data_IF_163740984787
#
_entry.id   IF_163740984787
#
_cell.length_a   1.000
_cell.length_b   1.000
_cell.length_c   1.000
_cell.angle_alpha   90.00
_cell.angle_beta   90.00
_cell.angle_gamma   90.00
#
_symmetry.space_group_name_H-M   'P 1'
#
loop_
_entity.id
_entity.type
_entity.pdbx_description
1 polymer ?
#
# COMPACT_ATOMS: atom_id res chain seq x y z
N UNK A 1 -17.95 30.66 21.06
CA UNK A 1 -17.91 29.46 19.98
C UNK A 1 -17.63 28.28 20.42
N UNK A 2 -18.19 27.13 19.38
CA UNK A 2 -17.54 25.70 20.18
C UNK A 2 -16.23 25.23 19.48
N UNK A 3 -15.55 24.45 19.93
CA UNK A 3 -14.82 23.40 19.14
C UNK A 3 -15.23 22.26 19.26
N UNK A 4 -15.22 21.35 17.85
CA UNK A 4 -16.05 20.08 17.76
C UNK A 4 -14.61 19.31 17.77
N UNK A 5 -14.67 18.25 19.07
CA UNK A 5 -13.56 17.16 18.27
C UNK A 5 -13.49 16.74 17.30
N UNK A 6 -12.79 16.04 15.95
CA UNK A 6 -12.59 15.53 15.49
C UNK A 6 -11.81 14.23 15.49
N UNK A 7 -12.25 12.91 14.83
CA UNK A 7 -11.26 11.97 14.90
C UNK A 7 -11.08 11.65 13.38
N UNK A 8 -9.65 11.79 13.76
CA UNK A 8 -9.22 11.07 12.61
C UNK A 8 -9.05 9.24 12.43
N UNK A 9 -9.54 8.70 11.02
CA UNK A 9 -9.05 7.23 10.40
C UNK A 9 -8.05 6.72 11.07
N UNK A 10 -7.83 5.88 11.00
CA UNK A 10 -6.67 4.74 11.65
C UNK A 10 -6.43 4.83 10.10
N UNK A 11 -4.78 4.75 10.00
CA UNK A 11 -4.11 5.05 8.84
C UNK A 11 -4.35 6.47 8.01
N UNK A 12 -4.75 7.29 8.76
CA UNK A 12 -4.60 8.60 8.24
C UNK A 12 -4.63 9.31 7.11
N UNK A 13 -4.19 9.69 6.18
CA UNK A 13 -4.06 10.34 4.72
C UNK A 13 -4.01 9.06 3.99
N UNK A 14 -3.45 8.10 4.36
CA UNK A 14 -3.54 6.44 3.37
C UNK A 14 -5.11 6.09 2.99
N UNK A 15 -5.59 6.30 4.44
CA UNK A 15 -7.04 5.84 4.43
C UNK A 15 -8.26 6.67 4.16
N UNK A 16 -7.58 8.16 4.46
CA UNK A 16 -8.97 8.92 4.09
C UNK A 16 -7.92 10.12 3.66
N UNK A 17 -7.96 10.88 2.53
CA UNK A 17 -7.65 12.10 2.03
C UNK A 17 -8.15 13.72 2.79
N UNK A 18 -7.94 13.48 4.28
CA UNK A 18 -9.08 14.52 4.49
C UNK A 18 -7.67 15.48 5.22
N UNK A 19 -8.10 17.13 5.69
CA UNK A 19 -7.45 17.45 6.68
C UNK A 19 -7.66 17.44 8.01
N UNK A 20 -8.55 16.37 8.37
CA UNK A 20 -8.29 15.69 10.07
C UNK A 20 -7.22 14.78 10.24
N UNK A 21 -6.86 13.83 9.31
CA UNK A 21 -6.49 12.88 8.79
C UNK A 21 -4.79 13.55 9.38
N UNK A 22 -4.52 14.64 7.77
CA UNK A 22 -3.38 15.36 7.62
C UNK A 22 -2.85 15.81 9.10
N UNK A 23 -3.53 16.42 9.44
CA UNK A 23 -3.07 17.06 10.96
C UNK A 23 -2.60 16.25 11.71
N UNK A 24 -3.14 15.30 12.31
CA UNK A 24 -2.95 14.29 13.04
C UNK A 24 -1.00 13.32 11.89
N UNK A 25 -1.62 12.95 10.92
CA UNK A 25 -0.23 12.85 10.42
C UNK A 25 0.96 13.11 10.71
N UNK A 26 0.70 14.63 10.41
CA UNK A 26 1.85 15.71 10.55
C UNK A 26 2.68 15.83 12.02
N UNK A 27 1.53 15.98 12.96
CA UNK A 27 1.69 15.81 14.35
C UNK A 27 2.50 14.52 14.74
N UNK A 28 2.39 13.54 14.46
CA UNK A 28 2.91 12.08 14.47
C UNK A 28 4.51 12.10 13.83
N UNK A 29 4.21 12.41 12.62
CA UNK A 29 5.40 12.63 11.58
C UNK A 29 6.94 13.44 12.57
N UNK A 30 6.21 14.41 13.08
CA UNK A 30 6.93 15.61 13.93
C UNK A 30 7.31 15.11 15.02
N UNK A 31 7.00 13.62 15.78
CA UNK A 31 7.25 13.17 17.01
C UNK A 31 6.51 13.87 18.07
N UNK A 32 5.42 14.40 17.36
CA UNK A 32 4.51 15.01 18.98
C UNK A 32 3.11 13.71 18.70
N UNK A 33 2.34 14.74 19.60
CA UNK A 33 1.30 13.47 20.28
C UNK A 33 0.30 13.71 19.06
N UNK A 34 -0.78 12.27 18.52
CA UNK A 34 -1.38 12.32 17.53
C UNK A 34 -2.29 13.45 17.48
N UNK A 35 -2.79 14.47 17.80
CA UNK A 35 -3.45 15.52 17.80
C UNK A 35 -3.10 17.00 16.83
N UNK A 36 -4.22 17.85 16.26
CA UNK A 36 -3.72 19.26 15.43
C UNK A 36 -5.17 19.75 15.60
N UNK A 37 -4.77 21.39 15.82
CA UNK A 37 -5.94 22.07 15.46
C UNK A 37 -5.73 22.46 13.77
N UNK A 38 -6.99 22.13 13.59
CA UNK A 38 -7.36 22.79 12.08
C UNK A 38 -8.50 24.56 12.03
N UNK A 39 -7.86 24.86 11.14
CA UNK A 39 -8.79 26.28 10.94
C UNK A 39 -8.92 26.45 9.50
N UNK A 40 -10.26 26.54 8.67
CA UNK A 40 -10.28 27.17 7.18
C UNK A 40 -9.54 28.68 7.27
N UNK A 41 -9.15 28.66 6.11
CA UNK A 41 -8.99 30.27 5.58
C UNK A 41 -9.51 30.83 4.77
N UNK A 42 -10.30 32.22 5.40
CA UNK A 42 -11.01 32.86 5.00
C UNK A 42 -11.08 33.94 4.19
N UNK A 43 -11.55 34.56 3.28
CA UNK A 43 -11.30 35.98 2.40
C UNK A 43 -11.88 36.55 3.07
N UNK A 44 -11.20 38.17 3.06
CA UNK A 44 -12.43 39.62 3.59
C UNK A 44 -13.23 39.18 3.43
N UNK A 45 -14.17 38.75 2.66
CA UNK A 45 -15.71 38.79 1.78
C UNK A 45 -16.21 37.92 2.26
N UNK A 46 -15.69 36.94 3.12
CA UNK A 46 -16.70 35.50 3.76
C UNK A 46 -16.31 34.63 2.88
N UNK A 47 -15.54 34.66 1.77
CA UNK A 47 -15.96 33.33 0.70
C UNK A 47 -14.65 32.45 1.74
N UNK A 48 -14.37 30.96 0.95
CA UNK A 48 -13.18 30.15 1.29
C UNK A 48 -11.99 30.50 0.28
N UNK A 49 -10.89 30.90 1.10
CA UNK A 49 -9.58 31.11 0.36
C UNK A 49 -9.25 30.02 -0.72
N UNK A 50 -8.85 29.68 -1.75
CA UNK A 50 -8.52 28.44 -2.75
C UNK A 50 -6.67 28.86 -2.88
N UNK A 51 -6.41 27.95 -3.74
CA UNK A 51 -5.06 27.75 -3.78
C UNK A 51 -4.14 29.47 -3.83
N UNK A 52 -4.65 30.03 -4.96
CA UNK A 52 -4.12 31.65 -5.61
C UNK A 52 -3.96 32.33 -3.98
N UNK A 53 -5.06 32.73 -3.22
CA UNK A 53 -5.28 33.67 -2.63
C UNK A 53 -4.40 32.78 -0.98
N UNK A 54 -4.20 31.53 -1.02
CA UNK A 54 -3.83 30.48 0.12
C UNK A 54 -2.20 30.95 0.40
N UNK A 55 -1.46 30.68 -1.64
CA UNK A 55 -0.06 31.07 -1.67
C UNK A 55 -0.03 32.24 -1.37
N UNK A 56 -0.55 33.42 -1.70
CA UNK A 56 -0.42 34.61 -1.24
C UNK A 56 0.16 35.21 0.24
N UNK A 57 -1.32 34.37 0.89
CA UNK A 57 -1.45 34.43 2.25
C UNK A 57 0.18 33.44 2.81
N UNK A 58 0.44 32.39 2.35
CA UNK A 58 1.66 31.86 3.00
C UNK A 58 2.70 33.03 2.56
N UNK A 59 3.08 33.14 1.28
CA UNK A 59 3.80 33.85 1.39
C UNK A 59 4.22 34.76 2.47
N UNK A 60 2.55 35.72 2.63
CA UNK A 60 3.07 37.07 3.59
C UNK A 60 3.19 36.51 4.72
N UNK A 61 2.99 35.35 5.44
CA UNK A 61 2.76 35.32 6.58
C UNK A 61 4.26 33.68 6.78
N UNK A 62 5.05 33.93 5.75
CA UNK A 62 5.89 33.10 6.18
C UNK A 62 5.70 31.48 6.43
N UNK A 63 4.24 31.30 6.17
CA UNK A 63 3.36 29.72 6.34
C UNK A 63 4.28 28.66 5.15
N UNK A 64 4.60 27.17 5.23
CA UNK A 64 4.51 26.64 4.76
C UNK A 64 2.99 25.71 3.88
N UNK A 65 3.04 25.87 2.71
CA UNK A 65 1.79 25.11 2.07
C UNK A 65 2.42 24.24 1.52
N UNK A 66 1.59 22.88 1.68
CA UNK A 66 1.63 21.31 1.45
C UNK A 66 0.39 20.70 1.18
N UNK A 67 0.28 19.87 0.06
CA UNK A 67 -0.90 19.35 -0.53
C UNK A 67 -1.20 18.01 0.57
N UNK A 68 -2.13 17.60 0.77
CA UNK A 68 -2.53 16.05 0.83
C UNK A 68 -2.12 14.96 0.27
N UNK A 69 -2.06 15.58 -1.22
CA UNK A 69 -1.35 14.60 -2.01
C UNK A 69 0.07 14.18 -1.91
N UNK A 70 1.14 15.64 -1.76
CA UNK A 70 2.39 15.35 -0.95
C UNK A 70 2.50 14.78 -0.09
N UNK A 71 1.94 14.91 1.22
CA UNK A 71 1.79 14.14 2.27
C UNK A 71 1.43 12.35 1.81
N UNK A 72 0.74 12.20 1.44
CA UNK A 72 0.27 10.55 0.84
C UNK A 72 1.74 10.06 -0.01
N UNK A 73 2.07 11.10 -0.73
CA UNK A 73 3.14 10.46 -1.19
C UNK A 73 4.25 10.06 -0.52
N UNK A 74 4.74 11.41 0.18
CA UNK A 74 6.00 11.25 1.42
C UNK A 74 5.61 9.86 2.51
N UNK A 75 4.65 9.58 2.45
CA UNK A 75 3.86 8.70 3.78
C UNK A 75 4.55 7.13 3.33
N UNK A 76 3.52 7.61 1.84
CA UNK A 76 3.93 5.60 0.75
C UNK A 76 5.66 5.68 0.61
N UNK A 77 6.22 6.82 0.42
CA UNK A 77 7.63 6.57 -0.24
C UNK A 77 8.55 6.09 1.32
N UNK A 78 8.23 6.51 2.46
CA UNK A 78 8.81 6.09 3.97
C UNK A 78 8.19 5.40 4.94
N UNK A 79 7.59 4.88 4.72
CA UNK A 79 6.84 4.30 5.62
C UNK A 79 7.06 2.65 4.97
N UNK A 80 6.68 1.85 5.84
CA UNK A 80 6.34 0.14 5.29
C UNK A 80 5.50 -0.13 6.08
N UNK A 81 4.29 -0.27 5.07
CA UNK A 81 3.09 -0.75 5.54
C UNK A 81 2.53 -2.41 5.35
N UNK A 82 3.41 -2.86 3.97
CA UNK A 82 3.69 -4.28 4.38
C UNK A 82 4.13 -5.71 5.18
N UNK A 83 3.82 -6.02 6.52
CA UNK A 83 4.60 -7.00 7.37
C UNK A 83 4.46 -8.53 7.01
N UNK A 84 5.31 -9.23 6.78
CA UNK A 84 5.48 -10.32 6.97
C UNK A 84 5.62 -10.68 8.29
N UNK A 85 4.01 -11.65 7.74
CA UNK A 85 3.58 -12.46 9.47
C UNK A 85 4.03 -13.86 9.54
N UNK A 86 4.50 -14.45 8.98
CA UNK A 86 4.86 -16.32 8.72
C UNK A 86 5.58 -16.51 7.79
N UNK A 87 6.24 -18.02 7.98
CA UNK A 87 6.94 -18.77 6.60
C UNK A 87 6.62 -20.18 7.03
N UNK A 88 6.14 -20.72 6.00
CA UNK A 88 6.54 -22.26 5.70
C UNK A 88 7.09 -23.17 4.61
N UNK A 89 7.51 -24.19 5.12
CA UNK A 89 8.08 -24.83 3.67
C UNK A 89 6.79 -25.53 3.02
N UNK A 90 6.55 -25.34 1.92
CA UNK A 90 5.85 -25.28 1.41
C UNK A 90 5.98 -26.62 -0.14
N UNK A 91 6.12 -27.82 -0.13
CA UNK A 91 5.98 -28.97 -0.82
C UNK A 91 4.82 -28.95 -1.80
N UNK A 92 5.53 -28.94 -3.16
CA UNK A 92 4.17 -28.87 -4.01
C UNK A 92 4.13 -29.55 -5.43
N UNK A 93 3.25 -29.84 -6.20
CA UNK A 93 3.72 -30.56 -7.13
C UNK A 93 4.53 -30.07 -8.57
N UNK A 94 4.92 -28.49 -7.97
CA UNK A 94 6.18 -27.19 -8.94
C UNK A 94 7.03 -27.63 -8.61
N UNK A 95 7.76 -28.67 -6.77
CA UNK A 95 8.74 -28.85 -6.10
C UNK A 95 8.45 -27.66 -5.14
N UNK A 96 9.80 -27.45 -4.65
CA UNK A 96 9.45 -27.20 -2.69
C UNK A 96 10.12 -26.00 -2.82
N UNK A 97 9.13 -25.32 -1.89
CA UNK A 97 8.84 -23.60 -2.11
C UNK A 97 8.85 -23.23 -0.73
N UNK A 98 9.47 -21.67 -0.22
CA UNK A 98 9.14 -21.42 0.99
C UNK A 98 7.76 -20.18 0.78
N UNK A 99 7.03 -20.44 1.37
CA UNK A 99 5.99 -19.71 1.51
C UNK A 99 6.18 -18.48 2.78
N UNK A 100 6.00 -17.17 2.58
CA UNK A 100 5.67 -16.26 3.06
C UNK A 100 4.96 -15.50 3.20
N UNK A 101 3.69 -15.51 4.30
CA UNK A 101 2.72 -14.84 4.18
C UNK A 101 3.03 -13.29 4.32
N UNK A 102 1.91 -12.07 4.00
CA UNK A 102 2.55 -10.63 3.98
C UNK A 102 1.19 -10.45 4.49
N UNK A 103 0.78 -9.46 5.60
CA UNK A 103 -0.14 -8.29 5.99
C UNK A 103 0.24 -6.81 5.39
N UNK A 104 -0.77 -6.60 4.84
CA UNK A 104 -0.36 -4.91 4.29
C UNK A 104 -1.70 -4.27 5.81
N UNK A 105 -1.07 -3.46 6.30
CA UNK A 105 -1.88 -2.92 7.51
C UNK A 105 -2.64 -1.77 7.34
N UNK A 106 -2.78 -1.40 6.03
CA UNK A 106 -3.49 -0.22 5.43
C UNK A 106 -5.09 -0.68 5.43
N UNK A 107 -5.29 -2.05 5.01
CA UNK A 107 -6.30 -2.99 4.50
C UNK A 107 -6.64 -4.04 5.21
N UNK A 108 -5.44 -4.65 5.55
CA UNK A 108 -5.29 -5.98 5.95
C UNK A 108 -5.70 -7.28 5.26
N UNK A 109 -5.00 -6.91 3.92
CA UNK A 109 -4.88 -7.69 2.80
C UNK A 109 -4.09 -8.05 3.21
N UNK A 110 -4.04 -9.62 2.84
CA UNK A 110 -2.96 -10.70 2.99
C UNK A 110 -2.33 -11.44 1.70
N UNK A 111 -1.19 -11.09 1.15
CA UNK A 111 -0.41 -11.37 0.50
C UNK A 111 0.34 -12.82 0.26
N UNK A 112 1.10 -13.72 -0.44
CA UNK A 112 1.91 -14.64 -0.09
C UNK A 112 3.04 -14.65 -1.39
N UNK A 113 4.04 -14.86 -0.56
CA UNK A 113 5.13 -14.60 -1.59
C UNK A 113 5.90 -16.37 -1.57
N UNK A 114 6.09 -16.64 -2.71
CA UNK A 114 6.35 -18.28 -2.49
C UNK A 114 7.87 -18.20 -2.83
N UNK A 115 9.14 -18.45 -2.82
CA UNK A 115 10.62 -18.32 -2.98
C UNK A 115 11.11 -19.58 -3.13
N UNK A 116 11.92 -19.91 -4.24
CA UNK A 116 12.66 -20.92 -4.48
C UNK A 116 14.27 -20.43 -4.36
N UNK A 117 15.24 -21.08 -3.46
CA UNK A 117 16.50 -20.93 -2.95
C UNK A 117 16.61 -19.90 -1.77
N UNK A 118 17.40 -19.57 -1.31
CA UNK A 118 17.47 -18.28 -0.19
C UNK A 118 17.30 -17.60 -0.15
N UNK A 119 15.96 -16.87 0.61
CA UNK A 119 15.73 -15.54 0.57
C UNK A 119 16.70 -14.17 0.42
N UNK A 120 17.86 -14.66 1.64
CA UNK A 120 18.73 -13.71 1.84
C UNK A 120 19.97 -13.58 0.63
N UNK A 121 20.17 -14.72 0.02
CA UNK A 121 21.13 -14.91 -1.05
C UNK A 121 20.81 -15.29 -2.80
N UNK A 122 19.22 -14.59 -3.04
CA UNK A 122 19.16 -14.74 -4.19
C UNK A 122 19.88 -14.37 -5.55
N UNK A 123 20.87 -14.77 -6.27
CA UNK A 123 21.03 -13.78 -7.38
C UNK A 123 20.41 -12.52 -7.92
N UNK A 124 21.57 -11.89 -8.36
CA UNK A 124 20.59 -10.31 -8.84
C UNK A 124 21.47 -10.57 -10.59
N UNK A 125 20.63 -10.50 -11.27
CA UNK A 125 18.71 -10.08 -11.30
C UNK A 125 18.24 -11.30 -10.87
N UNK A 126 16.92 -11.45 -10.04
CA UNK A 126 16.53 -12.66 -10.34
C UNK A 126 15.00 -12.97 -10.55
N UNK A 127 14.16 -14.13 -11.00
CA UNK A 127 13.04 -14.07 -11.49
C UNK A 127 11.90 -14.02 -10.54
N UNK A 128 11.34 -12.74 -11.05
CA UNK A 128 9.62 -12.97 -10.19
C UNK A 128 8.78 -12.76 -11.03
N UNK A 129 7.77 -13.31 -10.50
CA UNK A 129 6.33 -13.14 -11.16
C UNK A 129 5.59 -12.39 -10.35
N UNK A 130 4.24 -11.19 -10.57
CA UNK A 130 3.69 -10.68 -9.82
C UNK A 130 2.51 -11.55 -10.48
N UNK A 131 1.52 -12.34 -9.45
CA UNK A 131 0.60 -12.87 -9.88
C UNK A 131 -0.65 -11.98 -9.26
N UNK A 132 -1.87 -11.83 -10.05
CA UNK A 132 -2.90 -11.41 -9.06
C UNK A 132 -3.94 -12.54 -9.20
N UNK A 133 -4.59 -12.89 -7.92
CA UNK A 133 -5.47 -13.82 -7.57
C UNK A 133 -6.76 -13.70 -8.94
N UNK A 134 -7.16 -15.10 -9.45
CA UNK A 134 -8.32 -15.10 -10.21
C UNK A 134 -8.85 -16.68 -9.57
N UNK A 135 -9.82 -16.16 -8.87
CA UNK A 135 -10.66 -17.22 -8.19
C UNK A 135 -11.04 -18.79 -9.15
N UNK A 136 -11.98 -17.77 -9.96
CA UNK A 136 -11.99 -19.36 -11.10
C UNK A 136 -10.99 -19.40 -12.13
N UNK A 137 -10.32 -18.66 -12.17
CA UNK A 137 -8.80 -19.35 -12.94
C UNK A 137 -7.81 -20.26 -12.16
N UNK A 138 -7.62 -19.95 -11.23
CA UNK A 138 -6.26 -21.00 -10.27
C UNK A 138 -7.01 -21.74 -9.29
N UNK A 139 -8.22 -21.12 -9.22
CA UNK A 139 -8.89 -22.43 -7.96
C UNK A 139 -9.66 -23.61 -8.82
N UNK A 140 -10.44 -22.83 -10.03
CA UNK A 140 -11.70 -23.43 -10.82
C UNK A 140 -11.50 -24.13 -11.79
N UNK A 141 -10.23 -23.87 -12.53
CA UNK A 141 -10.16 -24.19 -13.53
C UNK A 141 -10.64 -23.34 -14.84
N UNK A 142 -11.44 -22.08 -14.51
CA UNK A 142 -12.19 -21.60 -15.79
C UNK A 142 -11.28 -21.53 -16.85
N UNK A 143 -11.90 -22.13 -18.37
CA UNK A 143 -11.04 -21.96 -19.56
C UNK A 143 -11.37 -20.51 -20.58
N UNK A 144 -11.88 -19.63 -19.36
CA UNK A 144 -12.24 -18.45 -20.08
C UNK A 144 -10.78 -17.04 -19.89
N UNK A 145 -10.26 -17.44 -19.26
CA UNK A 145 -8.75 -16.87 -18.85
C UNK A 145 -7.41 -18.08 -18.78
N UNK A 146 -6.21 -17.08 -19.04
CA UNK A 146 -4.85 -18.19 -18.84
C UNK A 146 -4.48 -17.73 -17.42
N UNK A 147 -5.02 -17.41 -16.59
CA UNK A 147 -4.64 -17.16 -15.55
C UNK A 147 -3.72 -18.21 -14.50
N UNK A 148 -4.31 -19.63 -14.51
CA UNK A 148 -3.86 -20.80 -14.41
C UNK A 148 -2.19 -21.12 -14.88
N UNK A 149 -2.69 -21.69 -16.36
CA UNK A 149 -1.58 -21.82 -16.70
C UNK A 149 -0.45 -20.39 -17.02
N UNK A 150 -0.30 -19.30 -16.94
CA UNK A 150 0.19 -18.91 -16.62
C UNK A 150 1.40 -18.46 -14.98
N UNK A 151 0.21 -18.75 -13.54
CA UNK A 151 0.89 -19.08 -12.50
C UNK A 151 1.23 -20.46 -12.34
N UNK A 152 1.13 -21.26 -13.27
CA UNK A 152 1.49 -23.11 -13.04
C UNK A 152 3.01 -22.67 -14.36
N UNK A 153 3.21 -21.90 -15.52
CA UNK A 153 4.11 -21.94 -16.11
C UNK A 153 5.49 -20.89 -15.34
N UNK A 154 5.45 -19.97 -14.77
CA UNK A 154 5.46 -19.08 -13.21
C UNK A 154 6.68 -20.05 -12.80
N UNK A 155 5.41 -21.20 -11.58
CA UNK A 155 6.34 -22.07 -10.85
C UNK A 155 7.51 -22.64 -11.32
N UNK A 156 7.36 -23.57 -12.43
CA UNK A 156 7.46 -25.02 -13.25
C UNK A 156 9.25 -23.76 -13.80
N UNK A 157 9.42 -22.32 -14.28
CA UNK A 157 10.37 -21.51 -15.18
C UNK A 157 11.10 -21.19 -13.86
N UNK A 158 10.52 -20.85 -12.44
CA UNK A 158 11.39 -20.60 -10.93
C UNK A 158 11.71 -21.84 -10.56
N UNK A 159 11.73 -23.27 -10.40
CA UNK A 159 11.42 -24.50 -10.04
C UNK A 159 12.42 -24.94 -10.51
N UNK A 160 12.79 -24.94 -12.36
CA UNK A 160 14.22 -25.41 -12.63
C UNK A 160 15.05 -24.00 -13.30
N UNK A 161 14.63 -23.16 -12.62
CA UNK A 161 15.81 -22.17 -12.81
C UNK A 161 16.55 -22.39 -11.17
N UNK A 162 16.06 -22.61 -10.08
CA UNK A 162 16.71 -23.16 -9.07
C UNK A 162 16.25 -22.14 -8.32
N UNK A 163 16.22 -21.03 -8.15
CA UNK A 163 15.78 -19.64 -7.40
C UNK A 163 14.80 -18.30 -8.22
N UNK A 164 14.12 -18.39 -7.40
CA UNK A 164 13.10 -17.05 -8.18
C UNK A 164 11.96 -16.87 -6.94
N UNK A 165 11.12 -15.85 -7.35
CA UNK A 165 9.84 -15.82 -6.86
C UNK A 165 8.51 -15.61 -7.37
N UNK A 166 7.53 -15.91 -6.69
CA UNK A 166 5.92 -15.56 -6.85
C UNK A 166 5.23 -15.11 -6.05
N UNK A 167 5.07 -13.51 -6.43
CA UNK A 167 4.48 -12.81 -5.72
C UNK A 167 2.92 -13.04 -5.79
N UNK A 168 1.82 -13.99 -5.07
CA UNK A 168 0.55 -14.07 -5.33
C UNK A 168 -0.08 -12.86 -4.30
N UNK A 169 -0.43 -11.72 -5.24
CA UNK A 169 -1.42 -10.99 -4.67
C UNK A 169 -2.76 -11.42 -4.72
N UNK A 170 -3.13 -11.53 -3.54
CA UNK A 170 -4.54 -11.84 -2.91
C UNK A 170 -5.41 -10.61 -3.13
N UNK A 171 -5.74 -10.29 -4.24
CA UNK A 171 -6.54 -8.61 -5.15
C UNK A 171 -7.37 -9.49 -6.13
N UNK A 172 -8.98 -9.88 -6.10
CA UNK A 172 -9.03 -10.29 -8.06
C UNK A 172 -9.57 -9.45 -8.77
N UNK A 173 -9.14 -9.88 -9.95
CA UNK A 173 -9.15 -9.06 -10.74
C UNK A 173 -8.43 -7.45 -10.98
N UNK A 174 -7.24 -7.95 -10.54
CA UNK A 174 -5.92 -6.79 -10.86
C UNK A 174 -6.75 -5.78 -9.27
N UNK A 175 -7.69 -5.84 -8.25
CA UNK A 175 -7.78 -5.76 -7.33
C UNK A 175 -9.67 -4.30 -7.79
N UNK A 176 -9.79 -4.90 -8.69
CA UNK A 176 -11.56 -4.31 -9.18
C UNK A 176 -12.49 -5.39 -8.57
N UNK A 177 -12.09 -6.74 -8.32
CA UNK A 177 -12.91 -7.56 -7.73
C UNK A 177 -13.30 -8.43 -9.11
N UNK A 178 -14.08 -9.37 -8.49
CA UNK A 178 -14.89 -10.21 -9.52
C UNK A 178 -15.88 -9.58 -10.77
#
# INVERSE_FOLDING_TARGET
GHIFPLRARPGGVLKRAGHTEAAVDLAQLAGLSPSGVICEIQNSDGSMARLPELRRYADRWGLKLISIADLIRYRLDNERFVRRMAQAQMPSRFGNFQAVGYRNELDGSEHVALIKGEPNALSEPVLVRMHSECLTGDAFGSLRCDCRPQLEAALHQIEAEGEGVVVYLRQEGRGIGL
#
